data_IF_534667016786
#
_entry.id   IF_534667016786
#
_cell.length_a   1.000
_cell.length_b   1.000
_cell.length_c   1.000
_cell.angle_alpha   90.00
_cell.angle_beta   90.00
_cell.angle_gamma   90.00
#
_symmetry.space_group_name_H-M   'P 1'
#
loop_
_entity.id
_entity.type
_entity.pdbx_description
1 polymer ?
#
# COMPACT_ATOMS: atom_id res chain seq x y z
N UNK A 1 -22.59 -23.49 8.95
CA UNK A 1 -21.04 -23.70 8.81
C UNK A 1 -20.20 -22.71 8.47
N UNK A 2 -18.79 -22.10 9.07
CA UNK A 2 -18.00 -21.15 8.70
C UNK A 2 -17.24 -22.03 7.87
N UNK A 3 -17.17 -21.23 6.61
CA UNK A 3 -16.32 -21.26 5.56
C UNK A 3 -14.92 -21.18 6.12
N UNK A 4 -14.01 -21.74 5.78
CA UNK A 4 -12.63 -21.87 6.37
C UNK A 4 -11.84 -20.83 5.70
N UNK A 5 -11.27 -19.59 6.49
CA UNK A 5 -10.40 -18.19 5.87
C UNK A 5 -9.62 -18.41 5.00
N UNK A 6 -9.37 -18.63 3.95
CA UNK A 6 -8.47 -19.20 3.45
C UNK A 6 -7.61 -17.75 2.77
N UNK A 7 -5.77 -18.29 3.01
CA UNK A 7 -5.10 -17.10 2.37
C UNK A 7 -5.21 -16.19 1.12
N UNK A 8 -6.06 -17.15 0.18
CA UNK A 8 -6.07 -16.49 -1.41
C UNK A 8 -7.35 -16.16 -1.38
N UNK A 9 -8.28 -16.21 -0.37
CA UNK A 9 -9.54 -15.57 -0.54
C UNK A 9 -9.93 -14.28 -1.20
N UNK A 10 -10.60 -14.30 -2.33
CA UNK A 10 -11.21 -13.05 -2.70
C UNK A 10 -12.38 -12.30 -1.52
N UNK A 11 -12.10 -10.71 -0.85
CA UNK A 11 -12.80 -10.28 0.15
C UNK A 11 -13.14 -8.95 -0.39
N UNK A 12 -14.15 -8.37 -0.09
CA UNK A 12 -14.50 -7.15 -0.16
C UNK A 12 -14.91 -6.49 1.43
N UNK A 13 -13.92 -5.36 0.78
CA UNK A 13 -13.91 -4.09 1.51
C UNK A 13 -14.57 -3.11 1.67
N UNK A 14 -15.46 -2.16 2.87
CA UNK A 14 -15.92 -0.87 2.58
C UNK A 14 -14.90 0.14 3.44
N UNK A 15 -14.33 0.88 2.21
CA UNK A 15 -13.58 2.05 2.85
C UNK A 15 -13.95 3.03 2.77
N UNK A 16 -14.55 3.90 4.32
CA UNK A 16 -15.34 5.03 4.06
C UNK A 16 -16.34 4.86 3.08
N UNK A 17 -16.88 4.39 2.76
CA UNK A 17 -18.19 3.87 2.08
C UNK A 17 -17.89 3.79 0.43
N UNK A 18 -16.46 3.47 0.07
CA UNK A 18 -16.40 2.85 -1.19
C UNK A 18 -16.01 1.74 -1.22
N UNK A 19 -16.38 0.39 -1.53
CA UNK A 19 -15.90 -0.63 -2.08
C UNK A 19 -15.21 -1.07 -2.73
N UNK A 20 -14.10 -2.16 -2.37
CA UNK A 20 -12.65 -2.55 -3.24
C UNK A 20 -13.17 -4.36 -3.03
N UNK A 21 -12.52 -4.72 -4.04
CA UNK A 21 -12.86 -6.14 -3.76
C UNK A 21 -10.88 -6.62 -4.21
N UNK A 22 -10.86 -6.72 -3.18
CA UNK A 22 -9.20 -7.74 -3.19
C UNK A 22 -8.83 -9.00 -2.74
N UNK A 23 -8.19 -9.37 -3.41
CA UNK A 23 -7.09 -10.77 -2.60
C UNK A 23 -6.79 -10.72 -1.08
N UNK A 24 -6.88 -11.92 -0.07
CA UNK A 24 -6.51 -11.35 1.60
C UNK A 24 -4.53 -11.42 1.18
N UNK A 25 -4.44 -12.07 0.66
CA UNK A 25 -2.96 -12.41 0.41
C UNK A 25 -1.97 -10.85 0.43
N UNK A 26 -3.20 -10.17 -0.59
CA UNK A 26 -2.49 -9.06 -0.53
C UNK A 26 -2.53 -7.67 0.72
N UNK A 27 -3.44 -8.25 1.48
CA UNK A 27 -3.56 -7.49 2.79
C UNK A 27 -2.90 -8.17 3.79
N UNK A 28 -1.89 -9.16 3.59
CA UNK A 28 -1.06 -10.03 4.41
C UNK A 28 0.30 -9.50 3.45
N UNK A 29 0.46 -8.67 2.35
CA UNK A 29 1.90 -8.39 2.22
C UNK A 29 3.18 -7.61 3.12
N UNK A 30 2.41 -6.90 4.01
CA UNK A 30 3.08 -6.55 5.02
C UNK A 30 2.23 -7.00 5.96
N UNK A 31 3.31 -7.63 6.90
CA UNK A 31 2.93 -8.72 8.10
C UNK A 31 3.04 -7.95 9.63
N UNK A 32 3.37 -6.50 9.48
CA UNK A 32 3.39 -5.59 10.54
C UNK A 32 2.55 -4.54 10.47
N UNK A 33 1.65 -4.61 9.26
CA UNK A 33 0.53 -3.90 9.44
C UNK A 33 -0.91 -4.10 9.91
N UNK A 34 -1.66 -3.50 10.49
CA UNK A 34 -2.98 -3.70 11.10
C UNK A 34 -3.95 -4.16 9.86
N UNK A 35 -3.85 -4.32 8.43
CA UNK A 35 -3.97 -5.20 7.48
C UNK A 35 -3.95 -6.76 7.93
N UNK A 36 -2.73 -6.75 7.57
CA UNK A 36 -2.24 -7.81 8.26
C UNK A 36 -2.77 -8.52 9.05
N UNK A 37 -2.46 -8.18 10.61
CA UNK A 37 -3.41 -8.37 11.49
C UNK A 37 -4.87 -9.11 11.47
N UNK A 38 -5.81 -7.78 10.95
CA UNK A 38 -7.11 -8.23 10.49
C UNK A 38 -7.35 -9.09 9.75
N UNK A 39 -7.25 -10.01 8.90
CA UNK A 39 -7.09 -10.30 7.64
C UNK A 39 -6.59 -11.71 7.63
N UNK A 40 -5.63 -11.80 8.89
CA UNK A 40 -5.22 -13.20 8.37
C UNK A 40 -5.92 -14.51 8.67
N UNK A 41 -5.81 -15.62 8.20
CA UNK A 41 -6.50 -16.33 8.47
C UNK A 41 -6.46 -16.84 10.35
N UNK A 42 -7.59 -17.08 10.56
CA UNK A 42 -7.43 -17.58 12.11
C UNK A 42 -7.94 -16.70 13.26
N UNK A 43 -7.89 -15.10 12.53
CA UNK A 43 -8.40 -14.44 13.35
C UNK A 43 -9.37 -14.51 14.23
N UNK A 44 -9.58 -14.25 15.42
CA UNK A 44 -10.37 -14.77 16.17
C UNK A 44 -11.32 -13.61 16.53
N UNK A 45 -11.00 -12.39 16.42
CA UNK A 45 -12.22 -11.21 16.49
C UNK A 45 -11.72 -10.40 14.89
N UNK A 46 -12.45 -10.78 13.89
CA UNK A 46 -12.63 -10.00 12.57
C UNK A 46 -13.05 -8.45 13.45
N UNK A 47 -12.28 -7.90 12.22
CA UNK A 47 -12.90 -6.02 12.00
C UNK A 47 -14.48 -6.15 12.09
N UNK A 48 -15.16 -5.42 12.72
CA UNK A 48 -16.54 -4.74 11.92
C UNK A 48 -17.15 -5.09 10.62
N UNK A 49 -18.23 -5.86 10.42
CA UNK A 49 -18.93 -5.42 9.13
C UNK A 49 -20.29 -4.48 8.69
N UNK A 50 -19.90 -3.83 7.54
CA UNK A 50 -21.09 -3.39 6.76
C UNK A 50 -22.25 -4.19 6.70
N UNK A 51 -23.82 -3.39 6.80
CA UNK A 51 -25.23 -3.96 5.81
C UNK A 51 -24.85 -4.90 5.07
N UNK A 52 -24.02 -5.13 4.59
CA UNK A 52 -23.81 -5.83 3.57
C UNK A 52 -22.81 -6.84 2.95
N UNK A 53 -21.96 -7.12 4.59
CA UNK A 53 -21.39 -8.19 4.67
C UNK A 53 -19.87 -7.78 4.63
N UNK A 54 -19.69 -6.49 3.76
CA UNK A 54 -18.35 -5.68 3.52
C UNK A 54 -17.24 -5.60 4.83
N UNK A 55 -16.55 -6.04 5.46
CA UNK A 55 -15.10 -5.46 6.20
C UNK A 55 -15.25 -3.90 6.11
N UNK A 56 -15.53 -3.10 7.16
CA UNK A 56 -15.76 -1.80 7.14
C UNK A 56 -14.16 -1.16 7.93
N UNK A 57 -13.72 -0.48 7.17
CA UNK A 57 -12.69 0.43 7.59
C UNK A 57 -13.03 1.69 7.43
N UNK A 58 -12.98 2.50 8.49
CA UNK A 58 -13.69 3.91 8.88
C UNK A 58 -12.37 4.88 8.46
N UNK A 59 -11.95 4.75 7.49
CA UNK A 59 -10.34 5.24 6.55
C UNK A 59 -10.80 5.95 5.48
N UNK A 60 -9.97 7.00 5.04
CA UNK A 60 -9.75 7.66 3.69
C UNK A 60 -9.99 7.00 2.40
N UNK A 61 -10.84 6.30 1.93
CA UNK A 61 -10.89 5.47 0.53
C UNK A 61 -10.27 5.85 -0.61
N UNK A 62 -9.60 7.23 -0.79
CA UNK A 62 -8.57 7.90 -1.89
C UNK A 62 -7.22 7.32 -1.90
N UNK A 63 -6.77 7.52 0.00
CA UNK A 63 -5.17 7.10 -0.23
C UNK A 63 -5.20 5.76 -0.17
N UNK A 64 -6.86 5.34 0.68
CA UNK A 64 -6.69 3.70 0.41
C UNK A 64 -6.47 3.04 -0.87
N UNK A 65 -6.25 3.46 -1.94
CA UNK A 65 -5.66 2.93 -3.03
C UNK A 65 -4.24 2.97 -3.52
N UNK A 66 -3.53 4.08 -3.05
CA UNK A 66 -2.53 3.39 -2.56
C UNK A 66 -1.34 2.90 -1.50
N UNK A 67 -2.39 2.80 -0.79
CA UNK A 67 -1.95 1.58 0.36
C UNK A 67 -2.16 0.35 -0.16
N UNK A 68 -3.61 0.25 -1.69
CA UNK A 68 -3.71 -1.44 -1.83
C UNK A 68 -2.43 -1.44 -3.01
N UNK A 69 -2.08 -0.29 -3.59
CA UNK A 69 -1.22 -0.46 -5.05
C UNK A 69 0.05 -0.95 -3.97
N UNK A 70 0.71 -0.65 -3.16
CA UNK A 70 1.49 -0.61 -2.45
C UNK A 70 1.54 -1.94 -2.43
N UNK A 71 0.69 -2.42 -1.35
CA UNK A 71 0.65 -3.70 -0.76
C UNK A 71 0.83 -4.85 -2.02
N UNK A 72 0.05 -4.61 -3.02
CA UNK A 72 0.39 -5.27 -4.15
C UNK A 72 1.84 -5.47 -5.06
N UNK A 73 2.51 -4.28 -5.29
CA UNK A 73 3.72 -4.23 -5.53
C UNK A 73 4.53 -4.82 -4.42
N UNK A 74 4.78 -4.66 -3.07
CA UNK A 74 5.50 -5.28 -2.17
C UNK A 74 5.15 -7.14 -2.36
N UNK A 75 4.13 -7.04 -2.77
CA UNK A 75 4.02 -8.67 -2.62
C UNK A 75 4.94 -9.61 -3.78
N UNK A 76 4.62 -8.71 -5.03
CA UNK A 76 5.46 -9.32 -6.72
C UNK A 76 6.58 -8.66 -6.23
N UNK A 77 6.88 -8.42 -4.97
CA UNK A 77 8.73 -7.72 -5.01
C UNK A 77 9.21 -7.11 -6.28
N UNK A 78 8.46 -5.73 -6.36
CA UNK A 78 8.13 -5.15 -7.45
C UNK A 78 8.50 -3.10 -6.40
N UNK A 79 8.52 -2.37 -7.36
CA UNK A 79 8.40 -0.88 -6.80
C UNK A 79 7.86 -0.51 -6.03
N UNK A 80 8.23 -0.92 -4.68
CA UNK A 80 6.96 0.19 -3.82
C UNK A 80 6.71 1.28 -4.02
N UNK A 81 7.54 2.64 -4.52
CA UNK A 81 7.35 3.74 -4.58
C UNK A 81 6.48 3.62 -5.67
N UNK A 82 5.88 3.64 -6.60
CA UNK A 82 5.53 3.49 -7.79
C UNK A 82 4.24 3.21 -7.30
N UNK A 83 3.61 3.26 -5.93
CA UNK A 83 2.12 3.39 -5.32
C UNK A 83 2.16 4.49 -5.04
N UNK A 84 2.76 5.86 -4.79
CA UNK A 84 3.03 7.02 -4.12
C UNK A 84 2.19 7.88 -5.33
N UNK A 85 1.38 8.85 -4.59
CA UNK A 85 0.80 9.71 -5.08
C UNK A 85 1.64 10.81 -5.58
N UNK A 86 1.57 11.77 -6.62
CA UNK A 86 2.40 13.03 -7.19
C UNK A 86 2.18 13.86 -6.61
N UNK A 87 1.59 14.15 -6.07
CA UNK A 87 1.04 15.29 -5.32
C UNK A 87 1.02 15.54 -4.03
N UNK A 88 2.09 16.80 -3.11
CA UNK A 88 2.45 16.77 -1.73
C UNK A 88 1.65 16.51 -0.67
N UNK A 89 -0.21 17.41 -1.28
CA UNK A 89 -1.04 17.31 0.19
C UNK A 89 -1.42 15.59 0.25
N UNK A 90 -1.79 15.21 -1.04
CA UNK A 90 -1.80 13.30 -1.11
C UNK A 90 -0.73 12.67 -0.33
N UNK A 91 0.01 12.96 -0.41
CA UNK A 91 0.89 12.53 0.27
C UNK A 91 0.92 12.74 2.00
N UNK A 92 0.79 14.12 2.12
CA UNK A 92 0.60 14.02 3.55
C UNK A 92 -0.29 13.21 4.06
N UNK A 93 -1.36 13.12 3.43
CA UNK A 93 -2.63 12.43 3.49
C UNK A 93 -2.14 11.06 3.69
N UNK A 94 -1.41 10.45 3.09
CA UNK A 94 -0.81 9.17 3.22
C UNK A 94 0.20 8.61 4.15
N UNK A 95 0.83 9.76 4.40
CA UNK A 95 1.62 9.53 5.82
C UNK A 95 0.52 9.49 7.02
N UNK A 96 -0.44 9.88 6.85
CA UNK A 96 -1.33 9.89 8.04
C UNK A 96 -2.12 8.20 8.55
N UNK A 97 -2.59 8.16 7.10
CA UNK A 97 -3.08 6.84 7.07
C UNK A 97 -2.16 5.55 7.19
N UNK A 98 -1.06 5.38 6.61
CA UNK A 98 0.49 4.84 7.24
C UNK A 98 0.40 4.25 8.56
N UNK A 99 0.95 5.66 9.30
CA UNK A 99 1.02 5.95 10.35
C UNK A 99 -0.41 5.16 11.43
N UNK A 100 -1.66 5.62 10.94
CA UNK A 100 -2.61 4.78 11.81
C UNK A 100 -3.25 3.55 11.28
N UNK A 101 -2.20 2.93 9.92
CA UNK A 101 -2.30 1.00 9.70
C UNK A 101 -1.28 0.96 10.53
N UNK A 102 -0.19 0.79 10.76
CA UNK A 102 1.17 0.65 10.94
C UNK A 102 2.22 0.31 9.47
N UNK A 103 2.09 1.26 8.60
CA UNK A 103 2.34 0.48 7.39
C UNK A 103 3.92 1.79 7.08
N UNK A 104 5.06 1.32 7.96
CA UNK A 104 6.21 1.70 8.02
C UNK A 104 7.26 2.51 6.82
N UNK A 105 6.99 0.96 5.78
CA UNK A 105 7.99 1.11 4.90
C UNK A 105 7.21 2.50 4.25
N UNK A 106 6.36 2.02 3.41
CA UNK A 106 5.35 3.48 3.22
C UNK A 106 5.42 4.65 3.58
N UNK A 107 4.91 5.12 4.37
CA UNK A 107 5.12 5.90 5.30
C UNK A 107 6.77 6.74 5.35
N UNK A 108 7.79 6.05 5.57
CA UNK A 108 8.80 6.10 5.15
C UNK A 108 9.27 6.31 3.54
N UNK A 109 8.92 5.88 2.31
CA UNK A 109 8.94 5.92 1.27
C UNK A 109 7.94 7.26 0.98
N UNK A 110 6.89 7.73 1.52
CA UNK A 110 6.27 8.78 1.46
C UNK A 110 6.88 10.48 2.04
N UNK A 111 7.28 10.29 3.44
CA UNK A 111 8.47 11.58 3.78
C UNK A 111 9.43 11.55 2.70
N UNK A 112 10.55 10.80 2.14
CA UNK A 112 11.79 10.57 1.41
C UNK A 112 10.95 11.39 0.69
N UNK A 113 9.71 11.51 -0.02
CA UNK A 113 9.66 11.80 -1.40
C UNK A 113 9.27 13.61 -1.17
N UNK A 114 8.33 13.69 0.41
CA UNK A 114 7.82 14.98 0.73
C UNK A 114 9.23 15.93 1.05
N UNK A 115 10.13 15.47 1.49
CA UNK A 115 11.00 16.07 1.78
C UNK A 115 12.00 16.52 0.64
N UNK A 116 11.96 15.51 -0.54
CA UNK A 116 12.16 16.22 -1.63
C UNK A 116 11.79 17.23 -2.63
N UNK A 117 10.67 17.11 -2.57
CA UNK A 117 9.65 18.37 -2.70
C UNK A 117 10.15 19.58 -2.24
N UNK A 118 10.30 20.18 -0.32
CA UNK A 118 11.02 20.68 0.32
C UNK A 118 12.24 20.94 -0.44
N UNK A 119 13.12 20.84 -0.84
CA UNK A 119 14.05 20.87 -1.30
C UNK A 119 14.25 20.79 -3.23
N UNK A 120 13.35 20.85 -3.42
CA UNK A 120 12.85 21.25 -4.83
C UNK A 120 12.20 22.92 -4.97
N UNK A 121 12.67 23.82 -6.26
CA UNK A 121 11.31 25.19 -5.70
C UNK A 121 10.33 24.64 -6.20
N UNK A 122 9.18 24.91 -5.79
CA UNK A 122 7.78 25.06 -5.36
C UNK A 122 6.69 24.39 -6.84
N UNK A 123 7.65 24.64 -7.78
CA UNK A 123 6.88 24.39 -9.25
C UNK A 123 7.28 23.03 -10.12
N UNK A 124 8.38 22.19 -9.30
CA UNK A 124 8.84 21.46 -9.67
C UNK A 124 8.50 20.30 -9.30
N UNK A 125 7.34 19.71 -8.51
CA UNK A 125 6.90 18.46 -7.62
C UNK A 125 7.01 17.38 -8.44
N UNK A 126 6.26 17.60 -10.01
CA UNK A 126 6.46 16.61 -11.25
C UNK A 126 7.86 15.85 -11.18
N UNK A 127 8.46 16.61 -11.34
CA UNK A 127 10.31 16.34 -11.72
C UNK A 127 10.53 15.68 -11.00
N UNK A 128 10.15 15.62 -9.16
CA UNK A 128 11.50 15.11 -8.58
C UNK A 128 10.70 13.46 -8.03
N UNK A 129 9.04 13.83 -8.29
CA UNK A 129 8.38 12.48 -8.59
C UNK A 129 8.80 11.57 -9.30
N UNK A 130 9.11 11.92 -11.18
CA UNK A 130 9.46 11.06 -12.07
C UNK A 130 10.59 10.81 -11.72
N UNK A 131 11.52 11.33 -11.47
CA UNK A 131 13.33 11.06 -11.33
C UNK A 131 13.21 9.96 -10.09
N UNK A 132 12.41 10.18 -9.12
CA UNK A 132 12.26 8.91 -8.18
C UNK A 132 12.03 7.56 -8.88
N UNK A 133 10.73 7.40 -9.35
CA UNK A 133 10.09 6.90 -10.04
C UNK A 133 11.01 5.88 -11.22
N UNK A 134 11.33 6.82 -12.06
CA UNK A 134 12.82 6.20 -12.91
C UNK A 134 13.78 5.66 -12.15
N UNK A 135 14.28 6.15 -11.61
CA UNK A 135 15.74 5.95 -10.55
C UNK A 135 15.43 4.62 -10.01
N UNK A 136 14.22 4.44 -9.53
CA UNK A 136 14.00 3.11 -8.33
C UNK A 136 13.39 1.74 -9.30
N UNK A 137 12.87 2.01 -10.30
CA UNK A 137 12.57 1.12 -11.90
C UNK A 137 14.13 0.64 -12.07
N UNK A 138 14.70 1.56 -12.52
CA UNK A 138 15.81 1.52 -13.11
C UNK A 138 17.06 -0.09 -12.07
N UNK A 139 16.90 0.73 -10.93
CA UNK A 139 17.79 -0.12 -9.54
C UNK A 139 17.13 -1.33 -9.47
N UNK A 140 15.84 -1.63 -9.53
CA UNK A 140 15.22 -3.16 -9.84
C UNK A 140 15.64 -3.69 -10.60
N UNK A 141 15.04 -3.01 -12.17
CA UNK A 141 15.74 -3.87 -13.16
C UNK A 141 17.20 -4.47 -13.25
N UNK A 142 17.83 -3.27 -12.35
CA UNK A 142 19.43 -3.26 -12.80
C UNK A 142 19.21 -4.78 -11.41
N UNK A 143 18.98 -5.25 -10.58
CA UNK A 143 18.74 -6.38 -9.30
C UNK A 143 18.29 -8.04 -10.00
N UNK A 144 16.85 -7.53 -10.65
CA UNK A 144 16.83 -8.48 -11.66
C UNK A 144 17.72 -8.97 -12.40
N UNK A 145 18.47 -8.17 -13.30
CA UNK A 145 18.96 -9.06 -14.18
C UNK A 145 20.69 -9.32 -14.00
N UNK A 146 20.75 -8.80 -12.66
CA UNK A 146 22.20 -9.25 -11.76
C UNK A 146 21.57 -10.95 -11.63
N UNK A 147 20.39 -10.67 -10.64
CA UNK A 147 20.08 -12.36 -10.27
C UNK A 147 19.96 -13.44 -11.32
N UNK A 148 19.66 -13.23 -12.97
CA UNK A 148 19.47 -13.74 -13.18
C UNK A 148 20.76 -14.55 -14.21
N UNK A 149 21.77 -13.63 -14.47
CA UNK A 149 23.25 -13.96 -14.46
C UNK A 149 24.22 -14.98 -13.32
N UNK A 150 23.60 -15.04 -11.95
CA UNK A 150 24.11 -15.85 -11.10
C UNK A 150 23.24 -17.06 -11.23
N UNK A 151 22.45 -17.31 -11.94
CA UNK A 151 22.46 -18.88 -12.22
C UNK A 151 22.43 -19.04 -13.52
#
# INVERSE_FOLDING_TARGET
MSRGRHADDIININVGGKKYTVRRTDMLADPRSKLAEWFKPGTVKPIATDKGGNYYLDRDAKTFRHILAYLRLKKEKFVPSLALPSKPDDLAKLVGECEALNLAELKDLALDLLQKYQRTEEQHYVTSFVQVTLRDFESWQFEKEQALFLF
#
